data_IF_553273836058
#
_entry.id   IF_553273836058
#
_cell.length_a   1.000
_cell.length_b   1.000
_cell.length_c   1.000
_cell.angle_alpha   90.00
_cell.angle_beta   90.00
_cell.angle_gamma   90.00
#
_symmetry.space_group_name_H-M   'P 1'
#
loop_
_entity.id
_entity.type
_entity.pdbx_description
1 polymer ?
#
# COMPACT_ATOMS: atom_id res chain seq x y z
N UNK A 1 12.20 18.14 48.55
CA UNK A 1 12.21 17.95 47.44
C UNK A 1 11.16 19.16 46.64
N UNK A 2 11.20 19.41 45.75
CA UNK A 2 10.04 20.21 45.18
C UNK A 2 9.43 19.89 44.10
N UNK A 3 8.03 19.83 43.93
CA UNK A 3 7.12 19.06 42.97
C UNK A 3 7.44 19.13 41.68
N UNK A 4 8.03 20.97 41.29
CA UNK A 4 8.03 21.45 40.10
C UNK A 4 8.69 21.49 39.17
N UNK A 5 9.26 20.03 38.92
CA UNK A 5 10.55 19.87 37.80
C UNK A 5 10.38 19.18 36.95
N UNK A 6 9.16 18.23 37.07
CA UNK A 6 8.54 17.67 35.71
C UNK A 6 8.30 17.78 34.47
N UNK A 7 6.92 18.81 34.65
CA UNK A 7 6.63 19.93 33.58
C UNK A 7 6.59 20.44 32.56
N UNK A 8 8.29 20.84 32.72
CA UNK A 8 8.88 22.08 32.24
C UNK A 8 10.00 20.70 31.09
N UNK A 9 10.59 20.05 31.77
CA UNK A 9 11.18 19.14 30.62
C UNK A 9 10.37 18.33 29.36
N UNK A 10 9.17 18.43 29.52
CA UNK A 10 8.46 17.35 28.08
C UNK A 10 8.48 18.56 27.18
N UNK A 11 7.95 19.72 27.64
CA UNK A 11 7.45 20.68 26.12
C UNK A 11 8.94 20.87 25.61
N UNK A 12 10.46 21.35 26.09
CA UNK A 12 11.30 21.59 25.90
C UNK A 12 11.90 20.50 24.43
N UNK A 13 11.41 18.96 24.82
CA UNK A 13 11.96 17.82 23.73
C UNK A 13 11.19 17.80 22.28
N UNK A 14 10.25 18.19 23.05
CA UNK A 14 9.13 17.89 21.45
C UNK A 14 9.82 19.23 20.41
N UNK A 15 10.35 20.30 21.13
CA UNK A 15 10.69 22.00 20.22
C UNK A 15 11.86 21.60 19.64
N UNK A 16 12.87 20.73 20.22
CA UNK A 16 14.52 20.63 19.44
C UNK A 16 14.62 19.68 18.66
N UNK A 17 13.35 18.42 18.29
CA UNK A 17 13.15 17.42 17.07
C UNK A 17 12.96 18.88 15.94
N UNK A 18 11.74 19.50 15.84
CA UNK A 18 11.66 20.52 14.99
C UNK A 18 12.71 21.54 14.14
N UNK A 19 13.55 21.78 14.70
CA UNK A 19 14.72 22.35 14.29
C UNK A 19 15.90 22.52 13.71
N UNK A 20 16.32 20.94 13.62
CA UNK A 20 17.12 20.37 13.14
C UNK A 20 17.21 19.12 11.97
N UNK A 21 15.60 18.59 11.72
CA UNK A 21 15.57 17.79 10.89
C UNK A 21 14.94 18.56 9.82
N UNK A 22 15.52 19.08 8.52
CA UNK A 22 15.01 19.63 7.24
C UNK A 22 15.07 18.80 6.90
N UNK A 23 14.06 18.66 6.14
CA UNK A 23 12.62 17.49 5.60
C UNK A 23 13.22 17.02 4.07
N UNK A 24 14.59 17.25 3.44
CA UNK A 24 14.70 16.81 2.80
C UNK A 24 16.00 15.20 2.65
N UNK A 25 15.04 14.33 2.94
CA UNK A 25 15.57 13.11 2.88
C UNK A 25 14.64 11.81 1.75
N UNK A 26 13.40 12.13 1.53
CA UNK A 26 12.79 11.10 0.84
C UNK A 26 12.75 11.32 -0.78
N UNK A 27 13.18 12.61 -0.94
CA UNK A 27 13.32 13.34 -2.00
C UNK A 27 14.40 12.87 -2.57
N UNK A 28 15.42 12.35 -1.48
CA UNK A 28 17.15 12.07 -2.30
C UNK A 28 17.30 10.40 -1.94
N UNK A 29 16.39 9.56 -1.12
CA UNK A 29 16.47 8.47 -0.89
C UNK A 29 15.32 7.71 -2.47
N UNK A 30 15.39 8.45 -2.98
CA UNK A 30 14.81 7.70 -4.45
C UNK A 30 15.80 7.95 -5.27
N UNK A 31 17.23 8.23 -4.84
CA UNK A 31 18.68 7.95 -5.90
C UNK A 31 19.71 7.69 -4.90
N UNK A 32 19.43 7.14 -3.33
CA UNK A 32 20.47 6.50 -2.39
C UNK A 32 20.74 5.20 -1.83
N UNK A 33 19.32 4.94 -1.97
CA UNK A 33 18.74 3.16 -1.35
C UNK A 33 19.60 2.21 -1.02
N UNK A 34 20.90 2.32 -1.11
CA UNK A 34 21.82 0.73 -0.96
C UNK A 34 22.29 1.56 0.96
N UNK A 35 21.94 0.36 1.46
CA UNK A 35 21.99 0.71 2.74
C UNK A 35 24.02 -0.32 2.84
N UNK A 36 24.29 0.18 3.76
CA UNK A 36 26.06 0.10 4.11
C UNK A 36 26.47 -1.43 4.31
N UNK A 37 25.60 -2.56 3.97
CA UNK A 37 25.93 -3.64 3.33
C UNK A 37 26.22 -4.11 2.03
N UNK A 38 27.43 -4.76 1.42
CA UNK A 38 27.44 -4.94 0.11
C UNK A 38 26.40 -6.04 -0.35
N UNK A 39 25.18 -5.62 -1.53
CA UNK A 39 24.64 -5.97 -1.87
C UNK A 39 24.93 -7.57 -2.25
N UNK A 40 24.02 -8.86 -2.31
CA UNK A 40 24.65 -9.75 -3.10
C UNK A 40 25.08 -9.76 -4.22
N UNK A 41 26.00 -11.09 -4.77
CA UNK A 41 26.56 -10.31 -6.01
C UNK A 41 25.55 -10.97 -7.04
N UNK A 42 24.75 -11.02 -7.15
CA UNK A 42 23.42 -11.39 -8.00
C UNK A 42 22.39 -9.88 -8.16
N UNK A 43 22.75 -9.46 -6.85
CA UNK A 43 21.50 -7.68 -6.90
C UNK A 43 21.62 -6.51 -7.91
N UNK A 44 20.71 -7.17 -8.62
CA UNK A 44 20.32 -5.99 -9.74
C UNK A 44 19.48 -4.66 -9.09
N UNK A 45 19.85 -3.43 -9.13
CA UNK A 45 19.31 -2.18 -8.46
C UNK A 45 18.11 -1.91 -9.64
N UNK A 46 16.51 -2.03 -8.69
CA UNK A 46 15.53 -1.86 -9.82
C UNK A 46 15.48 -0.57 -10.35
N UNK A 47 15.30 -0.07 -11.87
CA UNK A 47 14.86 1.12 -12.09
C UNK A 47 14.67 2.35 -11.31
N UNK A 48 15.11 3.50 -10.32
CA UNK A 48 14.22 4.43 -9.60
C UNK A 48 13.72 5.66 -10.62
N UNK A 49 14.10 5.33 -11.80
CA UNK A 49 13.95 6.74 -12.44
C UNK A 49 12.31 6.86 -13.54
N UNK A 50 11.02 6.24 -13.07
CA UNK A 50 9.46 6.21 -13.53
C UNK A 50 9.09 6.38 -12.32
N UNK A 51 9.20 6.84 -11.07
CA UNK A 51 8.33 6.76 -9.75
C UNK A 51 7.97 8.28 -8.77
N UNK A 52 8.50 9.02 -9.52
CA UNK A 52 8.07 10.06 -8.80
C UNK A 52 6.82 10.52 -8.23
N UNK A 53 6.82 10.80 -6.72
CA UNK A 53 5.28 11.07 -6.40
C UNK A 53 4.85 12.03 -7.23
N UNK A 54 3.97 12.07 -8.18
CA UNK A 54 3.59 12.95 -9.17
C UNK A 54 2.09 13.28 -8.32
N UNK A 55 1.87 14.13 -7.84
CA UNK A 55 -0.07 14.81 -7.43
C UNK A 55 -0.91 15.17 -8.99
N UNK A 56 -0.18 14.53 -9.99
CA UNK A 56 -0.94 15.24 -11.27
C UNK A 56 0.56 16.11 -12.00
N UNK A 57 1.43 15.75 -11.91
CA UNK A 57 2.43 16.92 -12.75
C UNK A 57 3.57 17.85 -11.47
N UNK A 58 2.96 17.87 -10.50
CA UNK A 58 3.73 19.09 -9.51
C UNK A 58 4.48 18.59 -8.46
N UNK A 59 5.74 18.45 -8.92
CA UNK A 59 6.44 17.30 -7.41
C UNK A 59 6.52 18.90 -6.06
N UNK A 60 6.57 19.82 -6.81
CA UNK A 60 6.26 20.74 -5.22
C UNK A 60 5.31 21.33 -4.44
N UNK A 61 4.55 20.80 -5.10
CA UNK A 61 2.38 20.77 -4.82
C UNK A 61 2.36 19.38 -3.85
N UNK A 62 3.12 18.55 -4.41
CA UNK A 62 3.43 17.04 -3.26
C UNK A 62 4.15 17.40 -2.84
N UNK A 63 5.18 18.32 -2.40
CA UNK A 63 6.11 18.33 -1.50
C UNK A 63 5.45 19.37 -0.31
N UNK A 64 4.69 20.33 -0.47
CA UNK A 64 4.18 21.11 0.34
C UNK A 64 2.91 20.59 1.08
N UNK A 65 2.34 19.93 0.28
CA UNK A 65 1.39 19.19 0.70
C UNK A 65 1.77 18.18 1.97
N UNK A 66 2.74 17.59 1.53
CA UNK A 66 3.04 16.12 2.55
C UNK A 66 3.72 17.07 4.00
N UNK A 67 4.41 17.89 3.68
CA UNK A 67 5.30 19.23 4.47
C UNK A 67 4.30 20.11 5.65
N UNK A 68 2.76 20.24 4.90
CA UNK A 68 1.31 21.22 5.69
C UNK A 68 0.72 19.93 6.36
N UNK A 69 1.25 18.78 6.74
CA UNK A 69 0.55 17.92 7.81
C UNK A 69 0.06 18.18 9.11
N UNK A 70 -1.00 18.40 9.55
CA UNK A 70 -1.52 18.79 10.80
C UNK A 70 -1.21 17.74 11.66
N UNK A 71 -0.08 17.81 12.34
CA UNK A 71 0.04 16.81 13.04
C UNK A 71 -0.32 16.57 14.33
N UNK A 72 -0.41 17.93 15.18
CA UNK A 72 -1.37 18.13 15.94
C UNK A 72 -3.07 17.75 16.45
N UNK A 73 -3.19 17.38 14.96
CA UNK A 73 -4.38 16.73 14.80
C UNK A 73 -4.76 15.18 14.95
N UNK A 74 -3.25 14.61 14.74
CA UNK A 74 -3.28 13.22 14.77
C UNK A 74 -2.50 13.08 16.01
N UNK A 75 -3.12 11.59 17.02
CA UNK A 75 -2.34 10.43 17.74
C UNK A 75 -1.81 9.84 17.40
N UNK A 76 -0.79 9.50 18.03
CA UNK A 76 -0.02 8.10 17.55
C UNK A 76 -0.12 6.94 18.43
N UNK A 77 -0.36 5.74 17.91
CA UNK A 77 -1.19 4.97 18.18
C UNK A 77 0.30 3.52 17.79
N UNK A 78 0.45 2.58 18.77
CA UNK A 78 1.58 1.58 18.87
C UNK A 78 0.50 0.58 18.58
N UNK A 79 0.72 -0.81 17.43
CA UNK A 79 0.36 -2.18 16.66
C UNK A 79 1.74 -2.77 17.26
N UNK A 80 1.54 -3.54 18.36
CA UNK A 80 2.29 -4.59 18.63
C UNK A 80 2.92 -5.75 17.88
N UNK A 81 4.12 -5.72 17.06
CA UNK A 81 4.75 -6.56 16.33
C UNK A 81 4.13 -5.89 14.70
N UNK A 82 3.37 -4.83 14.06
CA UNK A 82 3.43 -4.19 13.61
C UNK A 82 4.33 -2.91 12.89
N UNK A 83 3.78 -1.72 14.38
CA UNK A 83 4.51 -0.83 13.63
C UNK A 83 3.44 0.48 14.26
N UNK A 84 3.86 1.50 14.18
CA UNK A 84 3.00 3.26 15.27
C UNK A 84 2.66 3.84 13.82
N UNK A 85 1.61 4.21 14.54
CA UNK A 85 0.59 5.00 13.24
C UNK A 85 0.02 6.23 13.61
N UNK A 86 0.42 7.63 13.13
CA UNK A 86 -0.94 9.28 13.03
C UNK A 86 -1.90 8.68 12.47
N UNK A 87 -2.88 8.80 14.03
CA UNK A 87 -4.48 8.49 14.08
C UNK A 87 -5.01 9.75 13.90
N UNK A 88 -6.17 10.27 12.81
CA UNK A 88 -6.84 11.59 13.16
C UNK A 88 -8.30 11.29 13.50
N UNK A 89 -8.46 10.22 12.65
CA UNK A 89 -10.42 9.50 12.81
C UNK A 89 -10.26 8.13 13.26
N UNK A 90 -10.80 7.94 14.39
CA UNK A 90 -11.05 6.87 15.10
C UNK A 90 -12.08 6.08 15.56
N UNK A 91 -13.25 7.01 14.23
CA UNK A 91 -14.49 6.37 13.37
C UNK A 91 -13.99 5.56 12.51
N UNK A 92 -12.62 5.90 11.69
CA UNK A 92 -12.69 4.74 10.59
C UNK A 92 -12.29 3.46 10.88
N UNK A 93 -12.83 2.15 10.29
CA UNK A 93 -12.85 0.73 10.67
C UNK A 93 -11.28 0.70 10.72
N UNK A 94 -10.39 0.65 9.80
CA UNK A 94 -8.92 0.42 10.30
C UNK A 94 -8.46 1.18 11.13
N UNK A 95 -8.55 2.22 11.01
CA UNK A 95 -8.16 3.20 12.22
C UNK A 95 -8.34 3.17 13.81
N UNK A 96 -9.99 2.40 13.77
CA UNK A 96 -10.12 1.91 15.56
C UNK A 96 -9.42 0.73 15.88
N UNK A 97 -9.46 0.05 14.85
CA UNK A 97 -8.76 -1.34 15.69
C UNK A 97 -7.00 -1.12 15.35
N UNK A 98 -5.79 0.11 15.12
CA UNK A 98 -5.25 -0.08 15.41
C UNK A 98 -5.46 1.04 16.47
N UNK A 99 -6.02 1.87 16.84
CA UNK A 99 -6.26 2.53 18.34
C UNK A 99 -6.12 1.54 19.20
N UNK A 100 -7.13 0.57 19.04
CA UNK A 100 -7.40 -0.68 20.17
C UNK A 100 -5.90 -1.48 20.10
N UNK A 101 -4.90 -1.72 19.35
CA UNK A 101 -3.87 -2.03 19.23
C UNK A 101 -3.78 -3.13 18.82
N UNK A 102 -4.67 -3.63 17.89
CA UNK A 102 -4.86 -4.63 16.91
C UNK A 102 -4.21 -4.55 15.38
N UNK A 103 -4.04 -5.68 14.75
CA UNK A 103 -3.62 -5.49 13.48
C UNK A 103 -4.93 -5.54 12.64
N UNK A 104 -4.78 -4.94 11.58
CA UNK A 104 -6.02 -5.06 10.71
C UNK A 104 -5.89 -6.18 9.75
N UNK A 105 -6.95 -6.91 9.69
CA UNK A 105 -6.94 -8.36 8.65
C UNK A 105 -5.73 -9.49 9.26
N UNK A 106 -5.74 -9.77 10.40
CA UNK A 106 -4.56 -10.33 11.04
C UNK A 106 -4.24 -11.77 9.92
N UNK A 107 -5.35 -12.27 9.20
CA UNK A 107 -5.62 -13.55 8.52
C UNK A 107 -4.11 -13.14 7.39
N UNK A 108 -4.24 -11.73 6.99
CA UNK A 108 -3.52 -11.39 5.11
C UNK A 108 -1.62 -11.66 5.97
N UNK A 109 -1.79 -11.09 7.58
CA UNK A 109 -0.25 -11.34 8.06
C UNK A 109 0.51 -12.26 7.35
N UNK A 110 -0.59 -13.81 7.54
CA UNK A 110 0.04 -15.05 7.56
C UNK A 110 0.29 -15.11 6.35
N UNK A 111 -0.65 -15.00 5.01
CA UNK A 111 0.13 -15.06 3.80
C UNK A 111 1.25 -14.18 3.41
N UNK A 112 1.50 -12.91 3.84
CA UNK A 112 2.65 -11.69 3.70
C UNK A 112 3.50 -13.06 3.87
N UNK A 113 3.86 -13.47 4.98
CA UNK A 113 4.60 -14.17 5.44
C UNK A 113 5.03 -15.83 4.33
N UNK A 114 4.03 -16.17 4.06
CA UNK A 114 4.09 -17.42 2.94
C UNK A 114 4.76 -17.07 1.83
N UNK A 115 4.30 -15.98 0.91
CA UNK A 115 4.50 -15.54 -0.66
C UNK A 115 5.45 -14.51 -0.38
N UNK A 116 5.48 -13.52 0.44
CA UNK A 116 6.88 -12.09 0.19
C UNK A 116 8.25 -12.79 0.97
N UNK A 117 8.97 -12.69 -0.50
CA UNK A 117 10.22 -13.19 -0.90
C UNK A 117 11.12 -11.91 0.08
N UNK A 118 12.35 -12.17 0.33
CA UNK A 118 13.18 -11.20 0.97
C UNK A 118 14.10 -10.82 -0.13
N UNK A 119 13.94 -9.89 -0.25
CA UNK A 119 14.56 -9.07 -1.11
C UNK A 119 13.99 -8.64 -2.96
N UNK A 120 12.84 -8.99 -3.04
CA UNK A 120 11.94 -9.06 -4.05
C UNK A 120 10.86 -7.38 -3.76
N UNK A 121 9.85 -7.92 -4.92
CA UNK A 121 9.11 -6.62 -5.04
C UNK A 121 7.88 -6.99 -4.16
N UNK A 122 7.01 -5.89 -3.39
CA UNK A 122 5.66 -6.53 -3.10
C UNK A 122 5.12 -4.96 -3.46
N UNK A 123 4.38 -5.77 -4.13
CA UNK A 123 3.04 -3.84 -4.87
C UNK A 123 1.53 -4.50 -3.75
N UNK A 124 1.52 -3.05 -3.80
CA UNK A 124 0.33 -2.90 -2.97
C UNK A 124 -0.82 -2.02 -3.56
N UNK A 125 -2.00 -2.40 -4.16
CA UNK A 125 -3.14 -1.66 -4.84
C UNK A 125 -4.33 -0.76 -3.71
N UNK A 126 -4.00 -0.05 -3.08
CA UNK A 126 -5.12 0.25 -2.28
C UNK A 126 -4.41 0.12 -0.74
N UNK A 127 -3.20 0.94 -0.59
CA UNK A 127 -2.56 0.59 0.63
C UNK A 127 -3.09 1.66 1.94
N UNK A 128 -3.71 2.57 1.49
CA UNK A 128 -4.73 3.54 2.73
C UNK A 128 -3.76 4.01 3.42
N UNK A 129 -3.53 3.81 4.79
CA UNK A 129 -2.52 4.52 6.01
C UNK A 129 -1.20 3.97 6.03
N UNK A 130 -1.02 2.95 5.46
CA UNK A 130 -0.02 1.55 5.80
C UNK A 130 -0.13 0.42 6.52
N UNK A 131 -1.25 0.20 7.04
CA UNK A 131 -1.43 -0.63 8.01
C UNK A 131 -0.84 -2.59 7.35
N UNK A 132 -0.86 -2.49 6.12
CA UNK A 132 -0.04 -3.81 5.57
C UNK A 132 0.98 -3.09 5.20
N UNK A 133 1.50 -1.95 3.93
CA UNK A 133 3.15 -1.57 3.69
C UNK A 133 3.82 -2.04 5.22
N UNK A 134 3.50 -1.60 6.24
CA UNK A 134 4.68 -1.46 7.39
C UNK A 134 5.57 -3.10 7.47
N UNK A 135 4.27 -4.08 7.32
CA UNK A 135 4.51 -5.57 7.27
C UNK A 135 5.28 -5.87 6.31
N UNK A 136 4.60 -5.76 5.18
CA UNK A 136 5.19 -6.04 3.82
C UNK A 136 6.75 -5.48 3.57
N UNK A 137 7.21 -4.09 3.89
CA UNK A 137 8.37 -3.43 3.90
C UNK A 137 9.41 -4.19 4.91
N UNK A 138 9.00 -4.97 6.06
CA UNK A 138 9.51 -5.85 6.56
C UNK A 138 9.98 -7.27 6.22
N UNK A 139 9.16 -7.68 5.34
CA UNK A 139 9.39 -8.82 5.00
C UNK A 139 10.12 -8.71 3.92
N UNK A 140 9.91 -7.64 2.54
CA UNK A 140 11.09 -7.90 1.72
C UNK A 140 12.39 -7.47 2.42
N UNK A 141 12.17 -6.88 2.92
CA UNK A 141 14.04 -6.92 3.81
C UNK A 141 14.42 -5.63 2.86
N UNK A 142 16.36 -5.00 3.56
CA UNK A 142 16.26 -4.15 3.39
C UNK A 142 16.36 -4.10 2.03
N UNK A 143 16.78 -5.19 1.07
CA UNK A 143 17.22 -5.29 -0.36
C UNK A 143 15.80 -5.18 -1.23
N UNK A 144 15.14 -5.75 -0.77
CA UNK A 144 13.60 -5.55 -1.67
C UNK A 144 12.90 -4.00 -1.33
N UNK A 145 11.86 -4.24 -2.03
CA UNK A 145 11.26 -2.71 -2.31
C UNK A 145 9.52 -2.88 -2.26
N UNK A 146 8.75 -2.03 -1.41
CA UNK A 146 7.05 -1.83 -1.53
C UNK A 146 7.18 -1.23 -2.27
N UNK A 147 5.72 -0.86 -3.80
CA UNK A 147 5.44 0.21 -4.12
C UNK A 147 3.92 0.33 -3.57
N UNK A 148 4.03 1.05 -3.00
CA UNK A 148 2.69 1.08 -2.22
C UNK A 148 1.80 2.29 -3.09
N UNK A 149 0.87 1.90 -3.44
CA UNK A 149 -0.39 2.86 -4.30
C UNK A 149 -1.87 3.53 -3.36
N UNK A 150 -1.65 4.66 -3.56
CA UNK A 150 -3.16 5.56 -2.38
C UNK A 150 -3.42 6.56 -3.56
N UNK A 151 -4.47 6.80 -4.01
CA UNK A 151 -5.06 8.11 -4.95
C UNK A 151 -5.47 8.94 -3.85
N UNK A 152 -6.14 8.70 -2.74
CA UNK A 152 -6.46 9.55 -2.34
C UNK A 152 -5.73 10.52 -1.11
N UNK A 153 -5.86 11.66 -1.55
CA UNK A 153 -4.76 13.20 -1.21
C UNK A 153 -4.31 13.26 0.51
N UNK A 154 -5.19 12.75 1.32
CA UNK A 154 -5.49 13.01 2.62
C UNK A 154 -5.13 11.56 3.25
N UNK A 155 -5.34 10.35 2.61
CA UNK A 155 -4.71 9.34 2.87
C UNK A 155 -3.21 9.00 2.97
N UNK A 156 -3.01 9.20 1.61
CA UNK A 156 -2.03 9.87 0.83
C UNK A 156 -0.70 9.94 1.75
N UNK A 157 -1.14 11.44 2.62
CA UNK A 157 -0.30 11.77 3.41
C UNK A 157 -0.05 11.21 4.58
N UNK A 158 -1.10 10.68 4.79
CA UNK A 158 -0.99 9.26 6.32
C UNK A 158 -0.17 8.24 6.21
N UNK A 159 -0.19 7.77 4.88
CA UNK A 159 0.69 6.98 4.30
C UNK A 159 1.93 7.36 4.72
N UNK A 160 2.37 7.98 4.15
CA UNK A 160 4.04 8.78 3.56
C UNK A 160 4.73 9.29 5.34
N UNK A 161 3.63 9.90 6.23
CA UNK A 161 3.78 9.78 7.54
C UNK A 161 4.15 8.99 8.16
N UNK A 162 3.20 8.15 8.17
CA UNK A 162 3.16 6.44 9.07
C UNK A 162 4.28 5.80 8.05
N UNK A 163 4.63 6.05 7.09
CA UNK A 163 6.17 5.00 6.41
C UNK A 163 7.30 6.01 7.34
N UNK A 164 7.27 6.99 7.42
CA UNK A 164 8.63 7.95 7.98
C UNK A 164 8.58 7.62 9.42
N UNK A 165 7.36 7.71 10.33
CA UNK A 165 7.31 7.33 11.52
C UNK A 165 7.83 5.77 11.86
N UNK A 166 7.98 4.93 11.00
CA UNK A 166 8.25 3.02 11.41
C UNK A 166 9.59 3.49 10.61
N UNK A 167 10.46 4.33 10.10
CA UNK A 167 11.98 4.74 9.42
C UNK A 167 12.20 3.76 8.16
N UNK A 168 10.87 3.37 7.23
CA UNK A 168 10.74 2.61 6.54
C UNK A 168 11.62 3.35 4.70
N UNK A 169 12.70 3.02 4.93
CA UNK A 169 13.52 3.22 3.25
C UNK A 169 13.00 2.77 1.98
N UNK A 170 12.78 1.54 2.33
CA UNK A 170 12.37 0.54 1.23
C UNK A 170 10.89 0.47 0.53
N UNK A 171 10.05 1.41 0.94
CA UNK A 171 8.95 1.68 0.40
C UNK A 171 8.62 2.94 -0.56
N UNK A 172 8.27 2.98 -1.57
CA UNK A 172 8.13 3.82 -2.67
C UNK A 172 6.43 4.13 -2.56
N UNK A 173 5.54 5.21 -1.82
CA UNK A 173 4.89 5.26 -1.99
C UNK A 173 4.03 6.16 -3.33
N UNK A 174 3.32 6.28 -3.77
CA UNK A 174 2.63 6.32 -4.69
C UNK A 174 1.38 6.97 -4.92
N UNK A 175 0.94 8.11 -5.34
CA UNK A 175 0.01 8.61 -5.24
C UNK A 175 -0.95 8.65 -6.60
N UNK A 176 -1.21 7.10 -7.22
CA UNK A 176 -1.86 7.12 -8.40
C UNK A 176 -3.10 6.23 -8.02
N UNK A 177 -4.43 6.27 -8.92
CA UNK A 177 -5.30 4.95 -9.35
C UNK A 177 -4.42 4.11 -9.66
N UNK A 178 -4.67 2.76 -10.26
CA UNK A 178 -4.59 1.71 -10.86
C UNK A 178 -5.49 1.29 -11.40
N UNK A 179 -5.41 1.29 -12.77
CA UNK A 179 -6.23 0.57 -13.86
C UNK A 179 -6.32 0.35 -15.40
N UNK A 180 -7.09 -0.31 -16.24
CA UNK A 180 -6.75 -0.44 -17.67
C UNK A 180 -6.58 0.75 -18.25
N UNK A 181 -6.16 0.94 -19.11
CA UNK A 181 -5.52 1.78 -20.94
C UNK A 181 -4.55 2.80 -20.47
N UNK A 182 -5.13 3.64 -21.28
CA UNK A 182 -4.34 4.82 -21.27
C UNK A 182 -4.00 5.50 -19.97
N UNK A 183 -2.61 6.51 -19.65
CA UNK A 183 -2.94 7.49 -18.56
C UNK A 183 -3.82 8.55 -19.09
N UNK A 184 -4.65 8.83 -17.59
CA UNK A 184 -5.77 9.81 -17.34
C UNK A 184 -5.82 10.32 -16.24
N UNK A 185 -6.66 11.32 -16.07
CA UNK A 185 -7.32 12.06 -14.79
C UNK A 185 -8.44 11.42 -14.82
N UNK A 186 -8.70 10.98 -13.21
CA UNK A 186 -9.91 10.59 -12.94
C UNK A 186 -10.44 11.30 -11.52
N UNK A 187 -11.51 11.08 -11.43
CA UNK A 187 -12.08 12.00 -9.95
C UNK A 187 -12.24 10.97 -8.93
N UNK A 188 -11.93 10.53 -7.90
CA UNK A 188 -12.64 9.85 -6.76
C UNK A 188 -13.70 10.36 -6.28
N UNK A 189 -14.42 8.90 -5.62
CA UNK A 189 -15.61 9.72 -4.90
C UNK A 189 -15.30 10.24 -3.71
N UNK A 190 -16.13 11.29 -3.16
CA UNK A 190 -15.63 11.89 -1.55
C UNK A 190 -15.46 10.86 -0.54
N UNK A 191 -14.37 11.08 0.34
CA UNK A 191 -14.33 10.61 1.21
C UNK A 191 -15.15 10.32 1.96
N UNK A 192 -16.18 9.33 2.76
CA UNK A 192 -17.06 9.34 3.48
C UNK A 192 -16.42 8.99 5.38
N UNK A 193 -16.77 9.77 6.09
CA UNK A 193 -16.43 10.12 7.32
C UNK A 193 -16.60 8.75 8.22
N UNK A 194 -16.02 7.99 8.84
CA UNK A 194 -15.86 6.56 9.21
C UNK A 194 -15.49 5.37 8.70
N UNK A 195 -15.44 5.70 7.23
CA UNK A 195 -14.95 4.49 6.06
C UNK A 195 -14.07 5.24 5.30
N UNK A 196 -13.27 5.71 5.47
CA UNK A 196 -11.71 6.90 4.41
C UNK A 196 -11.32 5.61 3.20
N UNK A 197 -11.15 4.16 3.30
CA UNK A 197 -10.58 3.75 3.10
C UNK A 197 -11.80 3.02 1.97
N UNK A 198 -12.92 2.73 2.24
CA UNK A 198 -14.13 2.63 1.23
C UNK A 198 -14.39 3.27 0.27
N UNK A 199 -13.33 3.92 -0.55
CA UNK A 199 -14.28 5.34 -1.45
C UNK A 199 -13.31 4.38 -3.22
N UNK A 200 -14.32 3.92 -3.94
CA UNK A 200 -13.75 3.95 -5.40
C UNK A 200 -13.59 5.16 -6.13
N UNK A 201 -14.08 4.79 -7.37
CA UNK A 201 -13.71 5.90 -8.56
C UNK A 201 -14.85 6.27 -9.02
N UNK A 202 -15.02 7.52 -9.00
CA UNK A 202 -16.62 8.58 -9.20
C UNK A 202 -16.36 10.00 -9.33
N UNK A 203 -17.13 10.50 -8.78
CA UNK A 203 -17.71 11.89 -9.07
C UNK A 203 -17.20 12.89 -7.67
N UNK A 204 -16.92 14.09 -7.90
CA UNK A 204 -17.06 15.18 -6.64
C UNK A 204 -16.17 14.73 -5.79
N UNK A 205 -15.25 14.22 -5.19
CA UNK A 205 -13.45 13.98 -4.57
C UNK A 205 -12.28 14.08 -5.41
N UNK A 206 -11.65 13.99 -4.55
CA UNK A 206 -10.15 14.26 -4.84
C UNK A 206 -10.13 13.51 -6.41
N UNK A 207 -9.20 14.24 -7.42
CA UNK A 207 -8.63 14.04 -8.24
C UNK A 207 -7.20 13.14 -8.50
N UNK A 208 -7.34 11.88 -9.13
CA UNK A 208 -6.06 11.12 -9.14
C UNK A 208 -5.69 10.72 -10.74
N UNK A 209 -4.32 10.49 -11.15
CA UNK A 209 -4.08 10.11 -12.00
C UNK A 209 -4.05 8.40 -12.05
N UNK A 210 -4.80 8.05 -12.87
CA UNK A 210 -5.14 6.79 -13.04
C UNK A 210 -3.62 5.77 -14.19
N UNK A 211 -3.20 4.94 -13.64
CA UNK A 211 -2.13 4.13 -14.68
C UNK A 211 -2.44 2.57 -15.14
N UNK A 212 -1.94 2.25 -15.91
CA UNK A 212 -1.97 0.62 -15.63
C UNK A 212 -0.52 0.22 -15.18
N UNK A 213 -0.75 -1.08 -14.23
CA UNK A 213 0.68 -1.39 -13.26
C UNK A 213 1.61 -1.67 -14.37
N UNK A 214 1.16 -1.80 -15.32
CA UNK A 214 2.18 -2.51 -16.64
C UNK A 214 3.31 -1.60 -17.00
N UNK A 215 2.86 0.02 -16.44
CA UNK A 215 3.85 1.01 -17.16
C UNK A 215 4.99 1.17 -16.10
N UNK A 216 4.76 0.87 -15.28
CA UNK A 216 6.33 0.75 -14.39
C UNK A 216 7.00 -0.01 -14.44
N UNK A 217 6.58 -1.27 -15.32
CA UNK A 217 7.26 -2.09 -15.76
C UNK A 217 8.40 -2.83 -14.30
N UNK A 218 7.54 -3.28 -13.41
CA UNK A 218 8.19 -4.18 -12.37
C UNK A 218 8.51 -5.70 -12.59
N UNK A 219 9.78 -6.08 -11.85
CA UNK A 219 10.38 -7.21 -11.71
C UNK A 219 10.73 -7.53 -10.73
N UNK A 220 11.03 -8.74 -10.66
CA UNK A 220 10.81 -9.60 -9.75
C UNK A 220 9.82 -9.35 -8.28
N UNK A 221 8.19 -9.15 -9.01
CA UNK A 221 7.46 -9.10 -8.01
C UNK A 221 6.91 -10.31 -6.99
N UNK A 222 7.15 -10.67 -6.34
CA UNK A 222 6.38 -11.83 -5.31
C UNK A 222 5.08 -11.46 -5.37
N UNK A 223 4.61 -10.91 -4.48
CA UNK A 223 3.30 -10.32 -4.39
C UNK A 223 2.80 -8.86 -5.10
N UNK A 224 1.46 -9.60 -5.31
CA UNK A 224 0.48 -8.11 -5.51
C UNK A 224 -0.47 -8.16 -4.59
N UNK A 225 -0.73 -7.15 -4.11
CA UNK A 225 -1.92 -6.93 -3.00
C UNK A 225 -2.65 -6.09 -3.84
N UNK A 226 -4.18 -6.15 -4.12
CA UNK A 226 -5.00 -5.56 -4.56
C UNK A 226 -6.35 -5.51 -3.50
N UNK A 227 -6.56 -4.68 -2.96
CA UNK A 227 -7.41 -3.71 -1.90
C UNK A 227 -8.10 -2.73 -2.61
N UNK A 228 -9.17 -3.00 -3.70
CA UNK A 228 -9.98 -1.49 -3.97
C UNK A 228 -11.18 -1.77 -4.64
N UNK A 229 -12.36 -0.80 -4.10
CA UNK A 229 -13.72 -0.33 -4.02
C UNK A 229 -13.88 -1.00 -5.31
N UNK A 230 -14.60 -1.92 -5.73
CA UNK A 230 -14.96 -2.23 -7.26
C UNK A 230 -14.08 -1.92 -8.29
N UNK A 231 -13.07 -2.12 -8.41
CA UNK A 231 -12.16 -1.51 -9.27
C UNK A 231 -10.84 -2.65 -9.53
N UNK A 232 -10.99 -4.12 -9.22
CA UNK A 232 -9.94 -5.30 -9.12
C UNK A 232 -10.33 -5.57 -10.23
N UNK A 233 -11.13 -5.48 -11.30
CA UNK A 233 -10.87 -6.51 -12.75
C UNK A 233 -9.90 -5.42 -13.35
N UNK A 234 -10.39 -4.19 -12.92
CA UNK A 234 -9.76 -2.68 -14.18
C UNK A 234 -8.34 -2.88 -13.39
N UNK A 235 -8.06 -3.23 -12.66
CA UNK A 235 -6.33 -3.26 -11.71
C UNK A 235 -5.70 -4.61 -12.54
N UNK A 236 -6.44 -5.76 -12.43
CA UNK A 236 -6.21 -7.04 -13.10
C UNK A 236 -5.77 -6.64 -14.37
N UNK A 237 -7.14 -5.86 -15.46
CA UNK A 237 -6.52 -5.76 -16.94
C UNK A 237 -5.12 -4.69 -16.91
N UNK A 238 -4.92 -3.67 -16.07
CA UNK A 238 -3.62 -2.95 -16.36
C UNK A 238 -2.60 -3.51 -15.58
N UNK A 239 -2.54 -4.56 -15.02
CA UNK A 239 -1.70 -5.58 -14.57
C UNK A 239 -1.02 -6.70 -15.05
N UNK A 240 -1.72 -7.32 -16.51
CA UNK A 240 -1.34 -8.56 -17.52
C UNK A 240 -0.31 -8.85 -17.77
N UNK A 241 0.76 -7.55 -18.38
CA UNK A 241 1.99 -8.61 -18.57
C UNK A 241 2.95 -8.00 -16.88
N UNK A 242 2.73 -7.65 -15.89
CA UNK A 242 3.19 -7.50 -14.53
C UNK A 242 3.34 -9.40 -14.48
N UNK A 243 1.96 -9.34 -14.08
CA UNK A 243 1.79 -10.81 -13.68
C UNK A 243 2.24 -11.54 -14.23
N UNK A 244 1.56 -11.76 -16.08
CA UNK A 244 2.52 -12.87 -16.40
C UNK A 244 4.02 -12.96 -16.50
N UNK A 245 5.14 -12.20 -16.05
CA UNK A 245 6.05 -12.08 -16.13
C UNK A 245 6.85 -12.31 -14.83
N UNK A 246 6.26 -12.09 -13.99
CA UNK A 246 6.76 -12.01 -12.43
C UNK A 246 5.82 -13.36 -11.63
N UNK A 247 4.93 -13.58 -12.44
CA UNK A 247 4.06 -14.76 -11.53
C UNK A 247 3.54 -14.49 -10.35
N UNK A 248 3.24 -13.91 -9.66
CA UNK A 248 3.52 -13.46 -8.30
C UNK A 248 2.35 -13.93 -7.56
N UNK A 249 2.17 -14.74 -6.05
CA UNK A 249 0.98 -14.53 -5.67
C UNK A 249 0.05 -13.33 -5.45
N UNK A 250 -0.85 -13.37 -5.78
CA UNK A 250 -1.64 -12.21 -5.67
C UNK A 250 -3.33 -12.35 -4.33
N UNK A 251 -2.80 -11.33 -3.65
CA UNK A 251 -3.93 -11.70 -2.53
C UNK A 251 -4.82 -9.85 -2.92
N UNK A 252 -6.54 -10.96 -3.24
CA UNK A 252 -7.14 -9.50 -3.53
C UNK A 252 -8.46 -9.62 -3.03
N UNK A 253 -8.73 -8.37 -2.29
CA UNK A 253 -10.10 -8.43 -2.15
C UNK A 253 -11.26 -7.97 -3.11
N UNK A 254 -12.40 -8.52 -2.94
CA UNK A 254 -13.24 -8.67 -4.10
C UNK A 254 -15.06 -8.40 -3.49
N UNK A 255 -15.58 -7.41 -4.14
CA UNK A 255 -16.50 -6.74 -3.25
C UNK A 255 -17.64 -7.20 -3.08
N UNK A 256 -17.85 -8.00 -2.07
CA UNK A 256 -19.35 -8.35 -1.46
C UNK A 256 -19.66 -9.84 -0.88
N UNK A 257 -18.04 -10.53 -1.02
CA UNK A 257 -17.88 -11.61 -0.61
C UNK A 257 -17.86 -12.41 0.49
N UNK A 258 -18.19 -11.30 1.67
CA UNK A 258 -18.30 -11.88 3.40
C UNK A 258 -18.69 -13.45 3.57
N UNK A 259 -19.40 -13.86 2.79
CA UNK A 259 -19.20 -15.79 2.37
C UNK A 259 -20.24 -15.64 1.40
N UNK A 260 -19.05 -15.80 0.03
CA UNK A 260 -19.35 -16.40 -0.95
C UNK A 260 -21.04 -17.47 -1.14
N UNK A 261 -21.17 -18.27 0.00
CA UNK A 261 -22.06 -19.06 -0.32
C UNK A 261 -23.26 -18.45 -0.18
N UNK A 262 -23.48 -17.08 0.82
CA UNK A 262 -24.65 -16.16 1.11
C UNK A 262 -24.84 -15.02 0.39
N UNK A 263 -23.70 -14.66 -0.36
CA UNK A 263 -23.43 -13.67 -1.48
C UNK A 263 -25.00 -13.70 -3.09
N UNK A 264 -25.56 -12.45 -1.92
CA UNK A 264 -26.51 -12.08 -3.88
C UNK A 264 -26.32 -12.83 -4.58
N UNK A 265 -26.78 -13.13 -6.26
CA UNK A 265 -26.32 -13.72 -7.45
C UNK A 265 -25.57 -12.73 -8.00
N UNK A 266 -26.16 -11.06 -8.11
CA UNK A 266 -25.00 -10.24 -8.80
C UNK A 266 -23.57 -10.10 -8.34
N UNK A 267 -23.73 -10.24 -6.72
CA UNK A 267 -21.92 -9.96 -6.28
C UNK A 267 -21.36 -11.94 -6.72
N UNK A 268 -22.02 -12.79 -6.32
CA UNK A 268 -21.37 -13.98 -6.89
C UNK A 268 -20.77 -13.66 -8.41
N UNK A 269 -21.97 -13.38 -9.13
CA UNK A 269 -21.26 -12.84 -10.60
C UNK A 269 -20.09 -12.07 -10.60
N UNK A 270 -20.28 -10.85 -10.09
CA UNK A 270 -19.18 -10.04 -9.92
C UNK A 270 -17.49 -11.11 -9.62
N UNK A 271 -17.48 -11.81 -8.21
CA UNK A 271 -16.94 -12.70 -7.71
C UNK A 271 -16.01 -13.52 -9.41
N UNK A 272 -17.04 -14.43 -9.46
CA UNK A 272 -16.79 -15.09 -10.77
C UNK A 272 -15.92 -14.31 -11.95
N UNK A 273 -16.10 -13.60 -12.38
CA UNK A 273 -16.02 -12.26 -13.54
C UNK A 273 -14.66 -12.26 -12.60
N UNK A 274 -14.10 -11.93 -11.72
CA UNK A 274 -12.89 -11.79 -11.16
C UNK A 274 -12.18 -13.13 -11.02
N UNK A 275 -12.45 -14.17 -10.71
CA UNK A 275 -12.03 -15.90 -10.44
C UNK A 275 -11.39 -16.11 -11.87
N UNK A 276 -12.34 -15.83 -13.15
CA UNK A 276 -12.62 -16.30 -14.58
C UNK A 276 -11.40 -15.67 -15.55
N UNK A 277 -10.97 -13.99 -14.64
CA UNK A 277 -9.75 -13.39 -14.94
C UNK A 277 -8.96 -13.87 -14.94
N UNK A 278 -8.39 -14.25 -13.17
CA UNK A 278 -7.20 -15.12 -13.00
C UNK A 278 -7.04 -16.21 -13.52
N UNK A 279 -8.08 -17.41 -13.80
CA UNK A 279 -8.27 -18.66 -14.35
C UNK A 279 -7.27 -18.40 -15.68
N UNK A 280 -8.16 -17.10 -16.42
CA UNK A 280 -7.23 -16.98 -17.78
C UNK A 280 -5.91 -16.65 -18.15
N UNK A 281 -5.11 -15.94 -16.85
CA UNK A 281 -3.65 -15.33 -16.54
C UNK A 281 -3.18 -16.75 -16.05
N UNK A 282 -3.61 -18.08 -15.85
CA UNK A 282 -2.98 -19.62 -15.61
C UNK A 282 -2.70 -19.32 -13.60
N UNK A 283 -3.88 -18.95 -13.11
CA UNK A 283 -4.00 -19.21 -11.90
C UNK A 283 -5.25 -19.99 -10.80
N UNK A 284 -5.21 -20.09 -9.92
CA UNK A 284 -5.96 -21.05 -8.78
C UNK A 284 -6.36 -19.98 -7.67
N UNK A 285 -7.60 -19.96 -7.75
CA UNK A 285 -8.37 -18.62 -6.57
C UNK A 285 -8.70 -19.26 -5.86
N UNK A 286 -8.48 -19.10 -4.61
CA UNK A 286 -9.10 -20.06 -3.39
C UNK A 286 -9.15 -18.46 -2.11
N UNK A 287 -10.65 -18.89 -1.49
CA UNK A 287 -11.45 -18.00 -1.06
C UNK A 287 -10.23 -18.25 0.84
N UNK A 288 -9.81 -16.58 1.69
CA UNK A 288 -9.24 -16.88 2.41
C UNK A 288 -10.15 -16.37 3.59
N UNK A 289 -10.64 -15.17 3.91
CA UNK A 289 -11.68 -14.87 5.07
C UNK A 289 -11.97 -13.93 4.74
N UNK A 290 -13.76 -13.18 4.90
CA UNK A 290 -14.48 -12.71 3.94
C UNK A 290 -14.69 -12.11 2.73
N UNK A 291 -13.69 -11.00 2.25
CA UNK A 291 -13.41 -10.68 1.17
C UNK A 291 -12.76 -10.88 0.23
N UNK A 292 -11.38 -11.53 1.31
CA UNK A 292 -10.05 -12.07 0.87
C UNK A 292 -9.94 -13.54 0.34
N UNK A 293 -9.45 -13.23 -1.37
CA UNK A 293 -8.63 -14.41 -1.73
C UNK A 293 -7.89 -14.53 -1.89
N UNK A 294 -7.09 -15.49 -2.46
CA UNK A 294 -5.56 -15.65 -2.54
C UNK A 294 -5.38 -16.18 -3.93
N UNK A 295 -4.80 -15.85 -5.13
CA UNK A 295 -4.66 -16.61 -6.70
C UNK A 295 -3.42 -17.00 -6.28
N UNK A 296 -3.17 -18.08 -6.60
CA UNK A 296 -1.23 -18.85 -6.66
C UNK A 296 -1.10 -19.46 -8.19
N UNK A 297 -0.06 -18.91 -8.91
CA UNK A 297 0.01 -19.19 -10.35
C UNK A 297 0.10 -21.11 -10.32
N UNK A 298 -0.54 -20.92 -11.39
CA UNK A 298 -0.60 -23.04 -11.42
C UNK A 298 0.39 -23.27 -11.50
N UNK A 299 1.17 -24.16 -11.20
CA UNK A 299 2.06 -25.49 -11.80
C UNK A 299 2.29 -25.59 -12.76
N UNK A 300 3.04 -25.23 -13.61
CA UNK A 300 3.38 -25.54 -15.03
C UNK A 300 3.47 -27.04 -15.17
N UNK A 301 2.84 -28.17 -15.40
CA UNK A 301 3.24 -29.42 -15.71
C UNK A 301 4.02 -29.44 -16.79
N UNK A 302 5.19 -29.25 -16.42
CA UNK A 302 6.71 -29.88 -16.88
C UNK A 302 6.26 -30.48 -18.36
N UNK A 303 6.27 -29.86 -19.68
CA UNK A 303 6.53 -30.36 -21.35
C UNK A 303 7.69 -31.14 -20.85
N UNK A 304 7.57 -32.51 -21.03
CA UNK A 304 9.02 -33.32 -20.90
C UNK A 304 8.85 -33.64 -22.67
N UNK A 305 9.83 -33.79 -22.96
CA UNK A 305 10.22 -34.78 -24.20
C UNK A 305 11.24 -35.65 -23.37
#
# INVERSE_FOLDING_TARGET
>A
MDPGSIAGRRVAWVKSLTRRTSIPAIAAGVLLACGPGNPPEDYVPLPIASVAPALLDDVERTRRHLNAFPIEDYEQHEVAGVGRFFIDDPSDMIKQVIVAGYAWERHQAELFEEHVEPGSVAVEVGAHIGSHTVSLARLVGPWGRVYAFEPQRKIYRELYHNLALNGLNNVVPLRFAIGAGETRIIEMNPATQGNEGGTGVGAGGDRAELRSLDSFGFERVSLLKIDVEHYENEVLAGAVETIRRNRPAILIEIMGGEDYATAPPAVRERIHATWGRLETLGYTVEPVAGHDYIALPNIEQGGDP
#
